data_IF_247109818132
#
_entry.id   IF_247109818132
#
_cell.length_a   1.000
_cell.length_b   1.000
_cell.length_c   1.000
_cell.angle_alpha   90.00
_cell.angle_beta   90.00
_cell.angle_gamma   90.00
#
_symmetry.space_group_name_H-M   'P 1'
#
loop_
_entity.id
_entity.type
_entity.pdbx_description
1 polymer ?
#
# COMPACT_ATOMS: atom_id res chain seq x y z
N UNK A 1 43.76 -72.41 -34.73
CA UNK A 1 45.28 -71.56 -34.32
C UNK A 1 44.13 -70.28 -33.79
N UNK A 2 44.52 -69.45 -32.74
CA UNK A 2 44.63 -67.72 -32.76
C UNK A 2 43.39 -67.57 -33.10
N UNK A 3 41.87 -66.81 -31.80
CA UNK A 3 42.83 -65.76 -30.57
C UNK A 3 41.44 -64.95 -30.40
N UNK A 4 41.03 -64.82 -29.21
CA UNK A 4 40.38 -63.77 -28.55
C UNK A 4 39.76 -62.68 -29.24
N UNK A 5 38.50 -62.57 -28.90
CA UNK A 5 37.93 -60.99 -28.70
C UNK A 5 36.38 -60.62 -28.80
N UNK A 6 35.84 -61.18 -28.04
CA UNK A 6 34.46 -60.55 -27.55
C UNK A 6 34.33 -59.34 -26.73
N UNK A 7 32.74 -59.21 -27.80
CA UNK A 7 32.46 -57.68 -27.48
C UNK A 7 31.53 -57.58 -26.33
N UNK A 8 33.05 -56.88 -24.94
CA UNK A 8 31.76 -55.82 -24.27
C UNK A 8 31.44 -54.56 -24.43
N UNK A 9 30.41 -54.46 -24.66
CA UNK A 9 29.70 -52.97 -24.45
C UNK A 9 27.83 -53.09 -23.83
N UNK A 10 28.46 -52.40 -22.25
CA UNK A 10 28.08 -52.41 -20.83
C UNK A 10 26.46 -51.60 -21.08
N UNK A 11 25.97 -52.08 -20.33
CA UNK A 11 24.22 -51.36 -19.54
C UNK A 11 25.10 -50.20 -19.02
N UNK A 12 24.25 -49.13 -19.78
CA UNK A 12 24.35 -48.05 -18.91
C UNK A 12 23.06 -47.06 -19.19
N UNK A 13 22.34 -47.01 -17.81
CA UNK A 13 20.58 -46.07 -17.60
C UNK A 13 21.26 -45.05 -17.67
N UNK A 14 20.56 -44.08 -18.81
CA UNK A 14 20.18 -42.83 -18.83
C UNK A 14 18.97 -42.42 -18.13
N UNK A 15 18.89 -42.05 -17.16
CA UNK A 15 17.76 -41.18 -16.22
C UNK A 15 17.07 -40.39 -17.12
N UNK A 16 15.87 -40.46 -18.27
CA UNK A 16 14.77 -39.10 -17.78
C UNK A 16 14.39 -38.50 -17.08
N UNK A 17 14.97 -37.43 -16.48
CA UNK A 17 13.95 -36.76 -15.42
C UNK A 17 12.42 -36.14 -15.98
N UNK A 18 11.11 -37.00 -15.91
CA UNK A 18 10.17 -36.15 -16.48
C UNK A 18 9.69 -34.90 -15.21
N UNK A 19 9.59 -34.20 -15.44
CA UNK A 19 9.24 -32.77 -15.44
C UNK A 19 7.76 -33.42 -14.92
N UNK A 20 7.58 -32.45 -13.78
CA UNK A 20 5.61 -32.68 -13.35
C UNK A 20 4.75 -32.02 -13.90
N UNK A 21 4.32 -32.95 -14.39
CA UNK A 21 2.58 -31.97 -15.40
C UNK A 21 1.71 -31.71 -14.52
N UNK A 22 1.76 -30.16 -13.74
CA UNK A 22 0.64 -29.66 -13.63
C UNK A 22 -0.53 -29.32 -14.30
N UNK A 23 -1.57 -29.89 -13.86
CA UNK A 23 -2.84 -30.05 -14.55
C UNK A 23 -3.76 -29.15 -14.34
N UNK A 24 -3.72 -27.83 -15.68
CA UNK A 24 -4.20 -26.30 -15.58
C UNK A 24 -5.93 -26.75 -15.86
N UNK A 25 -6.91 -26.96 -14.82
CA UNK A 25 -7.90 -27.59 -15.16
C UNK A 25 -8.50 -26.06 -16.31
N UNK A 26 -9.20 -26.00 -17.15
CA UNK A 26 -9.31 -25.29 -18.45
C UNK A 26 -10.70 -24.74 -17.34
N UNK A 27 -11.22 -23.26 -17.31
CA UNK A 27 -12.29 -22.77 -17.67
C UNK A 27 -12.84 -23.24 -18.44
N UNK A 28 -14.51 -23.41 -18.49
CA UNK A 28 -15.25 -24.43 -18.90
C UNK A 28 -15.94 -23.05 -19.90
N UNK A 29 -15.70 -23.39 -21.33
CA UNK A 29 -16.17 -22.45 -22.24
C UNK A 29 -17.66 -22.28 -22.39
N UNK A 30 -18.56 -21.06 -21.52
CA UNK A 30 -19.86 -21.05 -21.46
C UNK A 30 -20.05 -19.78 -22.97
N UNK A 31 -20.90 -20.70 -23.94
CA UNK A 31 -21.17 -20.79 -25.17
C UNK A 31 -22.20 -19.39 -25.54
N UNK A 32 -21.36 -18.76 -26.15
CA UNK A 32 -21.46 -17.47 -26.92
C UNK A 32 -22.91 -17.68 -27.45
N UNK A 33 -24.03 -16.62 -26.79
CA UNK A 33 -25.20 -16.58 -27.03
C UNK A 33 -25.59 -15.59 -28.40
N UNK A 34 -25.88 -16.19 -29.27
CA UNK A 34 -26.01 -15.81 -30.51
C UNK A 34 -26.15 -13.89 -30.86
N UNK A 35 -26.05 -13.44 -31.66
CA UNK A 35 -26.49 -12.31 -32.63
C UNK A 35 -28.02 -12.14 -32.49
N UNK A 36 -28.62 -11.31 -31.98
CA UNK A 36 -29.85 -10.75 -32.56
C UNK A 36 -29.57 -8.93 -33.08
N UNK A 37 -30.24 -8.72 -34.21
CA UNK A 37 -29.98 -7.32 -34.93
C UNK A 37 -31.04 -6.62 -34.02
N UNK A 38 -30.41 -4.91 -34.24
CA UNK A 38 -30.75 -4.20 -33.61
C UNK A 38 -32.30 -3.59 -33.36
N UNK A 39 -33.29 -2.84 -32.68
CA UNK A 39 -33.80 -1.66 -32.64
C UNK A 39 -33.08 -0.57 -31.62
N UNK A 40 -33.95 0.24 -32.23
CA UNK A 40 -33.03 1.71 -31.39
C UNK A 40 -33.98 2.17 -29.98
N UNK A 41 -32.95 2.77 -29.32
CA UNK A 41 -33.56 3.69 -28.33
C UNK A 41 -33.35 3.15 -27.14
N UNK A 42 -33.01 2.92 -26.03
CA UNK A 42 -32.69 3.13 -24.67
C UNK A 42 -31.33 3.38 -23.97
N UNK A 43 -31.45 5.01 -23.55
CA UNK A 43 -30.34 5.61 -23.39
C UNK A 43 -30.63 5.04 -22.03
N UNK A 44 -30.53 4.29 -21.07
CA UNK A 44 -30.57 3.83 -19.77
C UNK A 44 -29.21 3.13 -19.58
N UNK A 45 -28.14 3.55 -19.42
CA UNK A 45 -26.61 3.06 -19.53
C UNK A 45 -26.62 3.46 -17.91
N UNK A 46 -27.00 3.70 -17.27
CA UNK A 46 -26.54 4.49 -15.31
C UNK A 46 -27.06 3.32 -14.63
N UNK A 47 -25.87 2.87 -13.73
CA UNK A 47 -25.84 2.31 -12.16
C UNK A 47 -25.96 1.01 -12.03
N UNK A 48 -25.42 -0.14 -12.79
CA UNK A 48 -25.06 -1.05 -12.37
C UNK A 48 -23.51 -1.40 -11.54
N UNK A 49 -23.53 -1.88 -10.28
CA UNK A 49 -22.44 -1.79 -9.33
C UNK A 49 -21.68 -3.06 -10.25
N UNK A 50 -20.32 -2.81 -10.69
CA UNK A 50 -19.52 -4.23 -11.23
C UNK A 50 -19.32 -4.75 -10.87
N UNK A 51 -19.03 -6.05 -11.07
CA UNK A 51 -18.70 -7.41 -10.99
C UNK A 51 -17.33 -6.95 -10.36
N UNK A 52 -16.42 -7.26 -9.19
CA UNK A 52 -14.99 -7.63 -9.20
C UNK A 52 -14.64 -8.25 -10.59
N UNK A 53 -13.50 -8.16 -11.14
CA UNK A 53 -13.08 -8.66 -11.81
C UNK A 53 -12.74 -10.34 -11.40
N UNK A 54 -13.04 -11.55 -12.40
CA UNK A 54 -12.45 -12.54 -12.12
C UNK A 54 -11.56 -12.66 -11.73
N UNK A 55 -10.99 -12.82 -9.86
CA UNK A 55 -9.79 -12.70 -9.50
C UNK A 55 -9.22 -11.59 -8.47
N UNK A 56 -10.55 -10.75 -8.24
CA UNK A 56 -10.09 -9.64 -7.43
C UNK A 56 -10.09 -10.20 -5.96
N UNK A 57 -9.05 -9.76 -5.32
CA UNK A 57 -9.26 -10.08 -3.19
C UNK A 57 -9.59 -9.16 -2.47
N UNK A 58 -10.25 -8.04 -3.48
CA UNK A 58 -10.89 -6.90 -2.38
C UNK A 58 -11.24 -7.09 -1.20
N UNK A 59 -10.64 -6.24 -0.11
CA UNK A 59 -10.67 -6.34 1.31
C UNK A 59 -11.97 -5.80 1.45
N UNK A 60 -12.00 -4.48 0.49
CA UNK A 60 -14.15 -3.76 0.61
C UNK A 60 -14.89 -4.13 0.16
N UNK A 61 -15.84 -4.79 0.52
CA UNK A 61 -17.34 -4.21 -0.29
C UNK A 61 -17.14 -2.94 -0.85
N UNK A 62 -18.60 -3.12 -2.13
CA UNK A 62 -18.97 -1.82 -2.78
C UNK A 62 -19.49 -1.04 -1.58
N UNK A 63 -19.90 -1.27 -0.36
CA UNK A 63 -20.46 -0.60 0.67
C UNK A 63 -19.50 -0.68 1.78
N UNK A 64 -18.31 -0.54 1.63
CA UNK A 64 -17.29 -0.69 2.48
C UNK A 64 -17.22 -1.25 3.37
N UNK A 65 -17.75 -2.14 3.25
CA UNK A 65 -17.40 -3.39 4.51
C UNK A 65 -16.23 -4.44 4.39
N UNK A 66 -15.44 -4.48 5.35
CA UNK A 66 -14.18 -5.46 5.48
C UNK A 66 -14.25 -7.04 5.58
N UNK A 67 -13.79 -7.75 4.09
CA UNK A 67 -14.00 -8.72 3.58
C UNK A 67 -13.19 -9.96 3.69
N UNK A 68 -12.84 -10.37 4.88
CA UNK A 68 -11.77 -10.74 5.29
C UNK A 68 -11.52 -12.63 4.65
N UNK A 69 -13.20 -12.78 4.15
CA UNK A 69 -12.83 -14.40 3.84
C UNK A 69 -12.37 -14.78 2.35
N UNK A 70 -12.41 -13.50 1.37
CA UNK A 70 -12.07 -13.99 -0.13
C UNK A 70 -10.43 -13.99 0.02
N UNK A 71 -9.65 -13.00 1.48
CA UNK A 71 -8.02 -13.25 1.42
C UNK A 71 -7.37 -14.11 2.22
N UNK A 72 -8.35 -14.51 3.27
CA UNK A 72 -7.50 -15.68 4.43
C UNK A 72 -7.28 -16.60 4.09
N UNK A 73 -7.55 -17.30 2.54
CA UNK A 73 -7.08 -18.92 2.14
C UNK A 73 -5.61 -18.31 2.11
N UNK A 74 -5.34 -17.22 1.72
CA UNK A 74 -3.82 -17.22 1.23
C UNK A 74 -2.96 -16.60 2.27
N UNK A 75 -3.38 -16.52 3.53
CA UNK A 75 -2.55 -16.38 4.46
C UNK A 75 -2.70 -17.73 5.56
N UNK A 76 -1.59 -17.55 6.26
CA UNK A 76 -1.09 -18.73 7.00
C UNK A 76 -0.83 -18.69 8.64
N UNK A 77 -0.49 -19.51 9.34
CA UNK A 77 -0.11 -19.27 10.83
C UNK A 77 1.36 -17.89 11.08
N UNK A 78 2.03 -18.47 10.15
CA UNK A 78 3.41 -17.27 9.78
C UNK A 78 3.10 -15.98 10.60
N UNK A 79 3.94 -16.22 11.68
CA UNK A 79 3.99 -14.47 12.32
C UNK A 79 5.51 -13.97 11.95
N UNK A 80 6.46 -14.32 11.14
CA UNK A 80 7.44 -13.25 10.90
C UNK A 80 6.83 -13.19 9.64
N UNK A 81 6.08 -12.03 9.21
CA UNK A 81 5.50 -11.17 7.61
C UNK A 81 5.59 -9.60 8.25
N UNK A 82 5.53 -9.01 6.50
CA UNK A 82 5.73 -7.62 6.38
C UNK A 82 4.87 -7.61 5.74
N UNK A 83 4.02 -5.88 6.00
CA UNK A 83 3.14 -6.10 5.67
C UNK A 83 3.47 -4.24 4.86
N UNK A 84 3.26 -3.99 3.46
CA UNK A 84 3.69 -2.43 3.22
C UNK A 84 1.92 -2.58 1.89
N UNK A 85 1.83 -1.32 2.52
CA UNK A 85 0.86 -0.17 1.95
C UNK A 85 1.03 0.80 1.08
N UNK A 86 -0.07 1.32 -0.06
CA UNK A 86 0.51 2.04 -0.84
C UNK A 86 -0.52 2.91 -0.72
N UNK A 87 -0.22 4.52 -0.82
CA UNK A 87 -1.53 5.60 -0.83
C UNK A 87 -1.13 6.71 -2.11
N UNK A 88 -1.67 6.93 -2.60
CA UNK A 88 -1.48 8.17 -3.28
C UNK A 88 -2.78 8.74 -4.19
N UNK A 89 -2.59 9.27 -4.85
CA UNK A 89 -3.28 10.19 -6.12
C UNK A 89 -3.51 9.17 -6.95
N UNK A 90 -4.13 9.84 -8.35
CA UNK A 90 -4.44 8.84 -9.39
C UNK A 90 -3.14 9.10 -10.80
N UNK A 91 -2.80 7.88 -11.44
CA UNK A 91 -1.88 8.63 -12.03
C UNK A 91 -0.73 8.39 -11.20
N UNK A 92 -0.32 8.05 -9.84
CA UNK A 92 1.07 8.13 -9.70
C UNK A 92 2.10 6.77 -9.22
N UNK A 93 1.45 6.15 -9.98
CA UNK A 93 2.16 4.76 -10.16
C UNK A 93 2.41 3.87 -8.91
N UNK A 94 1.02 4.12 -8.26
CA UNK A 94 0.97 2.78 -6.87
C UNK A 94 1.27 1.27 -7.09
N UNK A 95 0.46 0.95 -8.14
CA UNK A 95 0.38 -0.40 -8.52
C UNK A 95 1.20 -0.86 -9.41
N UNK A 96 2.29 0.20 -10.09
CA UNK A 96 3.13 0.00 -10.73
C UNK A 96 4.80 -0.48 -9.76
N UNK A 97 4.54 0.46 -8.47
CA UNK A 97 5.22 0.46 -7.36
C UNK A 97 5.57 -0.97 -7.05
N UNK A 98 4.07 -1.54 -6.20
CA UNK A 98 3.89 -2.41 -5.86
C UNK A 98 3.97 -3.62 -6.52
N UNK A 99 3.63 -3.72 -7.93
CA UNK A 99 4.25 -4.76 -9.22
C UNK A 99 6.08 -5.47 -8.93
N UNK A 100 6.50 -4.02 -8.89
CA UNK A 100 8.07 -4.17 -9.00
C UNK A 100 8.55 -4.99 -7.11
N UNK A 101 7.95 -4.40 -6.08
CA UNK A 101 8.00 -5.03 -4.67
C UNK A 101 7.18 -6.42 -5.16
N UNK A 102 6.49 -6.61 -5.70
CA UNK A 102 5.86 -8.22 -5.83
C UNK A 102 7.22 -9.13 -6.19
N UNK A 103 8.03 -8.27 -6.97
CA UNK A 103 8.76 -9.18 -7.95
C UNK A 103 8.43 -9.16 -9.34
N UNK A 104 7.24 -8.86 -9.61
CA UNK A 104 6.78 -8.38 -11.29
C UNK A 104 8.11 -8.87 -12.24
N UNK A 105 8.27 -9.51 -13.41
CA UNK A 105 9.01 -9.51 -14.26
C UNK A 105 8.17 -9.31 -15.59
N UNK A 106 8.18 -7.80 -16.18
CA UNK A 106 7.68 -7.72 -17.32
C UNK A 106 8.20 -8.20 -18.54
N UNK A 107 9.63 -8.85 -18.64
CA UNK A 107 10.21 -9.38 -19.75
C UNK A 107 9.32 -10.64 -19.80
N UNK A 108 8.97 -11.82 -18.96
CA UNK A 108 8.67 -12.89 -18.76
C UNK A 108 7.02 -12.94 -19.76
N UNK A 109 7.66 -13.71 -21.09
CA UNK A 109 5.98 -13.78 -21.90
C UNK A 109 4.80 -14.69 -21.25
N UNK A 110 3.38 -13.57 -21.55
CA UNK A 110 2.05 -14.25 -21.13
C UNK A 110 2.20 -14.07 -19.71
N UNK A 111 2.90 -13.38 -18.80
CA UNK A 111 2.33 -13.30 -17.32
C UNK A 111 1.93 -11.69 -17.23
N UNK A 112 0.47 -11.46 -16.87
CA UNK A 112 -0.04 -10.30 -16.03
C UNK A 112 0.92 -10.08 -14.87
N UNK A 113 0.85 -8.76 -15.02
CA UNK A 113 1.21 -8.09 -13.29
C UNK A 113 0.13 -8.62 -12.38
N UNK A 114 0.22 -8.61 -10.97
CA UNK A 114 -0.19 -8.82 -10.15
C UNK A 114 -1.28 -7.97 -10.00
N UNK A 115 -1.06 -6.79 -10.01
CA UNK A 115 -1.89 -5.47 -9.78
C UNK A 115 -2.22 -4.81 -10.95
N UNK A 116 -3.53 -4.82 -10.98
CA UNK A 116 -3.53 -4.01 -12.51
C UNK A 116 -2.98 -2.29 -12.72
N UNK A 117 -2.47 -2.62 -13.59
CA UNK A 117 -1.74 -1.17 -13.96
C UNK A 117 -2.80 -0.39 -15.15
N UNK A 118 -2.80 0.98 -14.57
CA UNK A 118 -3.69 1.75 -15.73
C UNK A 118 -3.07 1.29 -17.00
N UNK A 119 -4.25 1.45 -17.93
CA UNK A 119 -3.96 1.44 -19.38
C UNK A 119 -4.79 2.51 -20.38
N UNK A 120 -3.65 2.79 -21.80
CA UNK A 120 -4.05 3.96 -22.34
C UNK A 120 -5.59 3.92 -22.40
N UNK A 121 -6.23 2.87 -22.62
CA UNK A 121 -7.88 3.20 -22.94
C UNK A 121 -8.52 3.57 -21.74
N UNK A 122 -8.06 3.10 -20.58
CA UNK A 122 -8.34 3.50 -18.76
C UNK A 122 -8.50 5.21 -18.95
N UNK A 123 -7.01 5.50 -18.93
CA UNK A 123 -6.45 7.01 -18.98
C UNK A 123 -7.21 7.61 -19.67
N UNK A 124 -7.60 7.71 -21.10
CA UNK A 124 -8.32 8.54 -22.43
C UNK A 124 -9.89 8.00 -21.47
N UNK A 125 -10.59 7.18 -20.68
CA UNK A 125 -11.94 7.35 -20.22
C UNK A 125 -12.14 7.94 -18.57
N UNK A 126 -10.38 8.66 -18.84
CA UNK A 126 -10.40 9.37 -17.36
C UNK A 126 -10.81 8.44 -15.93
N UNK A 127 -11.01 7.13 -16.07
CA UNK A 127 -11.23 6.06 -14.48
C UNK A 127 -10.02 5.24 -14.33
N UNK A 128 -10.51 5.37 -12.91
CA UNK A 128 -9.46 4.78 -12.28
C UNK A 128 -9.49 3.18 -11.99
N UNK A 129 -7.94 2.81 -12.21
CA UNK A 129 -8.13 1.35 -11.85
C UNK A 129 -8.03 0.48 -10.65
N UNK A 130 -7.40 0.40 -9.86
CA UNK A 130 -7.30 0.05 -8.56
C UNK A 130 -8.96 0.14 -7.63
N UNK A 131 -10.03 -0.59 -7.47
CA UNK A 131 -10.93 -0.38 -5.98
C UNK A 131 -10.94 -0.74 -5.13
N UNK A 132 -11.09 -0.06 -4.07
CA UNK A 132 -10.42 -0.45 -2.34
C UNK A 132 -9.36 -0.84 -2.31
N UNK A 133 -9.06 -2.02 -1.76
CA UNK A 133 -7.59 -2.19 -1.52
C UNK A 133 -7.63 -3.71 -1.30
N UNK A 134 -6.96 -3.61 -3.07
CA UNK A 134 -6.49 -5.08 -3.27
C UNK A 134 -5.11 -5.47 -2.67
N UNK A 135 -5.43 -7.22 -1.79
CA UNK A 135 -4.37 -7.96 -1.40
C UNK A 135 -3.47 -8.38 -2.35
N UNK A 136 -2.07 -9.01 -1.83
CA UNK A 136 -1.06 -9.76 -2.80
C UNK A 136 -0.44 -10.29 -1.65
N UNK A 137 0.22 -11.42 -1.61
CA UNK A 137 1.24 -12.07 -0.93
C UNK A 137 2.17 -12.28 -2.04
N UNK A 138 3.50 -11.89 -1.85
CA UNK A 138 4.79 -12.03 -2.85
C UNK A 138 5.41 -14.05 -1.84
N UNK A 139 6.34 -14.27 -3.02
CA UNK A 139 6.80 -15.56 -2.19
C UNK A 139 7.68 -15.25 -0.99
N UNK A 140 8.20 -14.25 -1.12
CA UNK A 140 8.99 -14.03 0.40
C UNK A 140 7.88 -13.83 1.97
N UNK A 141 6.53 -13.93 1.40
CA UNK A 141 5.75 -13.73 2.62
C UNK A 141 5.34 -12.36 3.08
N UNK A 142 5.82 -11.05 1.73
CA UNK A 142 5.57 -9.70 2.03
C UNK A 142 4.07 -9.69 1.71
N UNK A 143 2.79 -8.97 2.72
CA UNK A 143 1.27 -8.82 2.36
C UNK A 143 1.44 -7.60 1.92
N UNK A 144 1.33 -7.35 0.49
CA UNK A 144 1.24 -5.87 -0.41
C UNK A 144 -0.81 -5.60 -0.18
N UNK A 145 -0.66 -4.49 -0.02
CA UNK A 145 -1.54 -3.83 -0.10
C UNK A 145 -2.12 -2.60 -0.95
N UNK A 146 -2.01 -2.94 -1.99
CA UNK A 146 -2.41 -1.98 -3.17
C UNK A 146 -3.97 -1.39 -3.13
N UNK A 147 -3.93 0.28 -2.96
CA UNK A 147 -5.61 0.71 -2.39
C UNK A 147 -5.79 1.73 -4.05
N UNK A 148 -6.89 1.65 -3.83
CA UNK A 148 -7.98 2.84 -4.59
C UNK A 148 -7.01 4.04 -4.58
N UNK A 149 -6.84 5.35 -5.70
CA UNK A 149 -6.71 6.43 -5.62
C UNK A 149 -7.03 7.40 -4.76
N UNK A 150 -6.82 7.91 -3.98
CA UNK A 150 -6.93 9.25 -3.29
C UNK A 150 -7.11 10.21 -3.86
N UNK A 151 -8.02 11.51 -3.76
CA UNK A 151 -8.33 12.19 -4.23
C UNK A 151 -8.86 12.62 -5.98
N UNK A 152 -9.41 11.39 -5.75
CA UNK A 152 -9.55 11.04 -7.75
C UNK A 152 -11.27 11.40 -7.86
N UNK A 153 -11.06 12.15 -8.69
CA UNK A 153 -12.38 12.42 -9.60
C UNK A 153 -13.13 11.46 -10.00
N UNK A 154 -12.73 10.23 -10.52
CA UNK A 154 -13.15 9.37 -11.44
C UNK A 154 -13.92 8.03 -9.99
N UNK A 155 -13.82 8.41 -8.41
CA UNK A 155 -13.95 7.85 -7.49
C UNK A 155 -14.96 8.48 -6.80
N UNK A 156 -14.87 9.85 -6.89
CA UNK A 156 -16.18 10.63 -6.81
C UNK A 156 -17.23 10.20 -8.20
N UNK A 157 -16.90 10.91 -8.68
CA UNK A 157 -17.90 10.48 -9.88
C UNK A 157 -18.87 9.02 -9.72
N UNK A 158 -18.25 8.10 -9.29
CA UNK A 158 -19.03 6.74 -9.24
C UNK A 158 -19.95 7.24 -7.88
N UNK A 159 -19.31 8.13 -6.58
CA UNK A 159 -19.78 8.11 -5.64
C UNK A 159 -21.17 8.81 -5.67
N UNK A 160 -21.32 9.89 -6.42
CA UNK A 160 -22.30 10.83 -6.58
C UNK A 160 -23.61 10.24 -7.24
N UNK A 161 -24.66 10.47 -6.07
CA UNK A 161 -25.92 10.23 -6.16
C UNK A 161 -26.77 11.36 -6.90
N UNK A 162 -27.14 11.46 -7.58
CA UNK A 162 -28.12 12.35 -8.61
C UNK A 162 -28.77 13.61 -7.65
N UNK A 163 -28.79 13.59 -6.11
CA UNK A 163 -29.41 14.50 -4.99
C UNK A 163 -27.75 14.42 -4.65
N UNK A 164 -26.63 14.50 -5.08
CA UNK A 164 -25.29 15.21 -4.57
C UNK A 164 -24.92 13.98 -3.42
N UNK A 165 -25.93 13.19 -2.82
CA UNK A 165 -25.48 12.63 -1.83
C UNK A 165 -24.83 11.06 -2.27
N UNK A 166 -23.48 10.85 -0.93
CA UNK A 166 -22.87 9.80 -1.35
C UNK A 166 -23.41 8.57 -1.39
N UNK A 167 -23.42 7.45 -2.62
CA UNK A 167 -23.47 6.21 -2.65
C UNK A 167 -23.16 5.39 -1.05
N UNK A 168 -22.15 5.83 -0.74
CA UNK A 168 -21.62 5.22 0.39
C UNK A 168 -21.62 5.76 1.90
N UNK A 169 -22.31 5.34 3.16
CA UNK A 169 -22.44 5.27 4.10
C UNK A 169 -20.80 5.00 5.22
N UNK A 170 -20.54 6.78 4.90
CA UNK A 170 -19.25 6.08 5.50
C UNK A 170 -19.69 7.06 7.47
N UNK A 171 -20.51 7.30 7.43
CA UNK A 171 -20.91 7.78 9.16
C UNK A 171 -22.12 7.28 9.31
N UNK A 172 -22.22 6.23 10.26
CA UNK A 172 -23.67 5.91 10.60
C UNK A 172 -24.58 6.41 11.11
N UNK A 173 -25.37 6.47 10.51
CA UNK A 173 -26.69 6.98 10.21
C UNK A 173 -27.13 8.87 9.47
N UNK A 174 -25.74 9.08 9.07
CA UNK A 174 -25.97 10.53 8.35
C UNK A 174 -25.47 10.33 6.59
N UNK A 175 -26.59 11.39 6.27
CA UNK A 175 -26.26 11.12 4.92
C UNK A 175 -25.07 12.51 4.47
N UNK A 176 -23.82 12.15 4.12
CA UNK A 176 -23.05 13.52 3.71
C UNK A 176 -23.41 14.16 1.98
N UNK A 177 -22.60 14.81 1.62
CA UNK A 177 -22.36 15.37 0.27
C UNK A 177 -20.97 14.15 0.09
N UNK A 178 -21.18 13.82 -1.25
CA UNK A 178 -20.15 13.15 -2.09
C UNK A 178 -18.67 13.39 -2.08
N UNK A 179 -18.84 14.97 -1.99
CA UNK A 179 -17.38 15.57 -2.07
C UNK A 179 -17.09 15.35 -0.65
N UNK A 180 -17.41 15.41 0.94
CA UNK A 180 -17.25 15.17 2.19
C UNK A 180 -17.07 14.04 2.18
N UNK A 181 -17.72 13.30 2.09
CA UNK A 181 -17.96 11.63 2.35
C UNK A 181 -16.43 11.24 1.45
N UNK A 182 -15.62 11.72 0.19
CA UNK A 182 -14.68 11.23 -0.11
C UNK A 182 -13.43 11.57 0.36
N UNK A 183 -13.69 13.01 0.97
CA UNK A 183 -12.60 13.16 1.78
C UNK A 183 -12.14 12.38 2.76
N UNK A 184 -13.86 12.24 3.92
CA UNK A 184 -13.71 10.82 4.96
C UNK A 184 -13.18 9.95 4.67
N UNK A 185 -13.19 9.00 3.02
CA UNK A 185 -12.75 7.98 2.62
C UNK A 185 -11.61 8.17 2.70
N UNK A 186 -10.84 9.43 1.88
CA UNK A 186 -9.28 9.03 2.06
C UNK A 186 -8.84 9.27 3.45
N UNK A 187 -9.40 10.06 4.16
CA UNK A 187 -8.74 10.03 5.85
C UNK A 187 -8.81 8.66 6.23
N UNK A 188 -9.54 7.79 6.23
CA UNK A 188 -10.00 7.03 6.93
C UNK A 188 -9.09 5.12 6.36
N UNK A 189 -9.24 5.59 4.41
CA UNK A 189 -8.39 4.73 4.29
C UNK A 189 -6.87 4.79 4.82
N UNK A 190 -6.38 6.09 4.81
CA UNK A 190 -4.96 6.49 5.28
C UNK A 190 -4.92 6.18 6.89
N UNK A 191 -5.88 6.26 7.60
CA UNK A 191 -5.82 5.67 9.38
C UNK A 191 -5.62 4.46 9.23
N UNK A 192 -6.50 3.65 8.38
CA UNK A 192 -5.91 1.97 8.09
C UNK A 192 -5.15 1.55 7.72
N UNK A 193 -4.45 2.31 6.80
CA UNK A 193 -3.26 1.97 6.63
C UNK A 193 -2.28 1.41 7.67
N UNK A 194 -1.86 3.53 8.38
CA UNK A 194 -1.16 3.59 9.17
C UNK A 194 -1.37 2.77 10.37
N UNK A 195 -2.86 2.25 10.73
CA UNK A 195 -3.03 1.06 11.90
C UNK A 195 -2.62 0.20 11.49
N UNK A 196 -2.70 -0.88 10.35
CA UNK A 196 -2.01 -2.34 10.00
C UNK A 196 -1.17 -2.61 9.47
N UNK A 197 -0.53 -1.66 8.85
CA UNK A 197 0.80 -1.88 8.04
C UNK A 197 1.69 -1.99 8.71
N UNK A 198 3.04 -2.37 8.37
CA UNK A 198 4.51 -2.09 8.89
C UNK A 198 5.29 -1.13 7.96
N UNK A 199 4.69 -1.18 7.07
CA UNK A 199 5.03 0.19 5.70
C UNK A 199 4.40 1.34 5.09
N UNK A 200 4.11 2.51 5.05
CA UNK A 200 3.64 2.43 3.92
C UNK A 200 4.27 3.64 3.14
N UNK A 201 3.73 3.29 2.03
CA UNK A 201 4.16 4.25 0.66
C UNK A 201 3.29 5.24 0.29
N UNK A 202 3.88 6.39 0.91
CA UNK A 202 2.96 7.68 0.38
C UNK A 202 3.76 8.28 -0.89
N UNK A 203 2.67 8.27 -1.84
CA UNK A 203 3.16 8.14 -3.16
C UNK A 203 2.72 9.76 -3.69
N UNK A 204 3.61 10.56 -4.44
CA UNK A 204 3.01 11.85 -4.68
C UNK A 204 3.27 12.05 -5.89
N UNK A 205 2.81 12.86 -6.75
CA UNK A 205 2.94 13.94 -8.11
C UNK A 205 3.85 14.66 -7.87
N UNK A 206 5.01 14.55 -8.65
CA UNK A 206 6.00 15.76 -8.57
C UNK A 206 6.90 16.22 -7.04
N UNK A 207 7.14 17.38 -6.95
CA UNK A 207 7.70 17.73 -6.17
C UNK A 207 6.35 18.92 -5.37
N UNK A 208 5.89 19.50 -6.15
CA UNK A 208 4.72 20.52 -5.45
C UNK A 208 3.63 20.21 -4.89
N UNK A 209 2.81 19.05 -4.87
CA UNK A 209 2.05 18.69 -4.27
C UNK A 209 2.21 18.32 -2.80
N UNK A 210 1.88 19.39 -1.94
CA UNK A 210 1.36 18.75 -0.20
C UNK A 210 0.33 18.40 -0.14
N UNK A 211 -0.97 17.67 -0.84
CA UNK A 211 -1.85 17.21 -0.79
C UNK A 211 -2.01 15.46 0.24
N UNK A 212 -0.92 15.46 -0.17
CA UNK A 212 -0.65 13.91 0.22
C UNK A 212 0.35 14.28 1.73
N UNK A 213 0.53 15.44 2.19
CA UNK A 213 1.50 15.51 3.37
C UNK A 213 0.43 15.74 4.05
N UNK A 214 -0.75 16.36 3.71
CA UNK A 214 -1.93 17.42 4.46
C UNK A 214 -2.63 15.98 5.01
N UNK A 215 -2.91 15.01 4.46
CA UNK A 215 -3.38 13.86 4.33
C UNK A 215 -2.72 12.99 5.50
N UNK A 216 -1.57 13.31 4.97
CA UNK A 216 -0.95 11.97 6.28
C UNK A 216 -0.37 12.63 7.64
N UNK A 217 -0.56 14.33 7.57
CA UNK A 217 -0.70 14.81 9.03
C UNK A 217 -2.36 14.83 9.79
N UNK A 218 -2.92 14.67 8.57
CA UNK A 218 -4.37 14.47 9.15
C UNK A 218 -4.81 13.35 9.72
N UNK A 219 -3.96 12.07 8.92
CA UNK A 219 -4.20 10.86 9.52
C UNK A 219 -3.60 10.57 10.70
N UNK A 220 -2.18 11.12 11.30
CA UNK A 220 -1.56 11.19 12.10
C UNK A 220 -2.32 12.09 13.66
N UNK A 221 -3.38 12.95 13.04
CA UNK A 221 -4.12 13.48 14.43
C UNK A 221 -5.36 12.94 14.42
N UNK A 222 -5.69 11.93 13.57
CA UNK A 222 -6.99 11.29 13.57
C UNK A 222 -6.82 9.73 14.23
N UNK A 223 -5.47 9.46 14.16
CA UNK A 223 -5.59 7.76 14.31
C UNK A 223 -5.24 7.11 15.84
N UNK A 224 -5.70 8.47 16.79
CA UNK A 224 -5.50 8.65 18.09
C UNK A 224 -7.03 7.18 18.61
N UNK A 225 -6.48 7.08 19.70
CA UNK A 225 -7.25 5.87 20.02
C UNK A 225 -7.18 4.41 19.12
N UNK A 226 -6.78 4.21 18.20
CA UNK A 226 -6.75 3.28 17.22
C UNK A 226 -5.96 2.35 17.50
N UNK A 227 -6.44 0.86 18.14
CA UNK A 227 -5.45 -0.05 18.96
C UNK A 227 -4.43 -0.84 17.81
N UNK A 228 -3.25 -1.29 18.24
CA UNK A 228 -2.33 -2.08 17.60
C UNK A 228 -3.41 -3.68 17.11
N UNK A 229 -2.99 -4.01 16.01
CA UNK A 229 -3.42 -5.56 15.50
C UNK A 229 -3.34 -6.56 16.44
N UNK A 230 -2.11 -6.71 17.27
CA UNK A 230 -1.85 -7.53 17.91
C UNK A 230 -2.60 -7.25 19.66
N UNK A 231 -3.19 -6.30 19.72
CA UNK A 231 -3.35 -6.04 21.20
C UNK A 231 -5.14 -6.28 21.27
N UNK A 232 -6.00 -6.66 19.75
CA UNK A 232 -7.28 -7.09 19.67
C UNK A 232 -7.74 -8.72 20.16
N UNK A 233 -6.91 -9.62 19.91
CA UNK A 233 -6.96 -10.74 20.61
C UNK A 233 -7.33 -11.13 21.79
N UNK A 234 -7.46 -10.10 23.30
CA UNK A 234 -8.23 -10.91 24.34
C UNK A 234 -9.48 -11.05 24.49
N UNK A 235 -10.17 -12.26 23.18
CA UNK A 235 -11.37 -12.04 23.86
C UNK A 235 -11.27 -13.88 24.10
N UNK A 236 -10.69 -14.22 25.17
CA UNK A 236 -10.76 -15.40 25.68
C UNK A 236 -11.47 -15.02 27.45
N UNK A 237 -12.41 -14.92 27.65
CA UNK A 237 -12.55 -14.37 29.36
C UNK A 237 -12.66 -15.20 30.24
N UNK A 238 -11.42 -15.20 30.68
CA UNK A 238 -11.51 -16.44 32.15
C UNK A 238 -10.90 -15.28 32.96
N UNK A 239 -11.88 -14.24 33.86
CA UNK A 239 -11.49 -14.09 35.13
C UNK A 239 -10.18 -13.35 35.63
N UNK A 240 -9.96 -11.69 35.79
CA UNK A 240 -9.83 -11.11 36.33
C UNK A 240 -10.38 -9.55 36.07
N UNK A 241 -11.41 -8.66 36.06
CA UNK A 241 -11.64 -7.51 35.77
C UNK A 241 -11.49 -6.99 36.89
N UNK A 242 -10.10 -5.96 36.98
CA UNK A 242 -9.94 -4.73 37.78
C UNK A 242 -9.05 -3.79 37.99
N UNK A 243 -7.24 -4.87 38.06
CA UNK A 243 -6.19 -4.38 37.86
C UNK A 243 -5.46 -4.01 37.08
N UNK A 244 -5.51 -4.23 36.01
CA UNK A 244 -4.65 -4.22 34.87
C UNK A 244 -4.58 -3.40 33.77
N UNK A 245 -6.05 -1.89 33.60
CA UNK A 245 -6.25 -0.91 33.28
C UNK A 245 -5.29 0.06 33.74
N UNK A 246 -4.57 -0.07 34.57
CA UNK A 246 -3.78 1.27 35.41
C UNK A 246 -1.81 0.94 35.17
N UNK A 247 -1.65 0.33 34.43
CA UNK A 247 -0.22 -0.50 33.94
C UNK A 247 -0.03 -0.26 32.66
N UNK A 248 -1.40 -0.34 31.96
CA UNK A 248 -0.74 -0.32 30.09
C UNK A 248 -0.81 1.34 29.69
N UNK A 249 -1.32 2.06 30.88
CA UNK A 249 -1.00 3.23 29.87
C UNK A 249 0.30 4.00 30.01
N UNK A 250 1.46 3.33 30.48
CA UNK A 250 2.55 4.07 30.98
C UNK A 250 3.66 3.04 30.23
N UNK A 251 4.20 2.69 29.15
CA UNK A 251 5.12 2.06 28.47
C UNK A 251 5.03 2.03 27.03
N UNK A 252 4.12 2.31 26.17
CA UNK A 252 4.15 2.11 24.73
C UNK A 252 3.27 3.24 23.78
N UNK A 253 4.40 3.91 23.49
CA UNK A 253 3.15 4.79 21.85
C UNK A 253 2.87 4.35 21.15
N UNK A 254 1.36 4.68 20.98
CA UNK A 254 0.67 3.87 19.87
C UNK A 254 1.28 3.69 18.72
N UNK A 255 0.84 2.41 18.36
CA UNK A 255 1.68 1.69 16.88
C UNK A 255 1.53 2.63 15.88
N UNK A 256 2.17 2.99 14.64
CA UNK A 256 1.99 3.33 13.95
C UNK A 256 2.97 2.73 12.83
N UNK A 257 2.45 2.79 11.39
CA UNK A 257 3.25 2.14 10.14
C UNK A 257 4.26 3.62 9.87
N UNK A 258 5.13 2.84 9.47
CA UNK A 258 6.51 3.64 9.14
C UNK A 258 6.18 4.31 7.45
N UNK A 259 5.78 5.95 7.72
CA UNK A 259 5.56 6.25 6.08
C UNK A 259 7.19 5.98 5.17
N UNK A 260 6.99 6.40 4.07
CA UNK A 260 8.22 6.28 3.39
C UNK A 260 7.50 6.71 2.15
N UNK A 261 8.31 8.37 2.26
CA UNK A 261 7.90 9.55 1.02
C UNK A 261 8.38 9.26 -0.54
N UNK A 262 7.19 8.72 -1.68
CA UNK A 262 7.89 8.78 -2.78
C UNK A 262 7.09 9.86 -3.61
N UNK A 263 8.42 10.07 -4.14
CA UNK A 263 8.19 11.58 -5.36
C UNK A 263 7.97 10.84 -6.85
N UNK A 264 6.87 10.71 -7.08
CA UNK A 264 7.25 10.50 -8.80
C UNK A 264 6.91 11.36 -9.86
N UNK A 265 7.14 10.85 -11.08
CA UNK A 265 7.16 11.51 -12.27
C UNK A 265 7.96 12.59 -12.13
N UNK A 266 9.20 12.87 -11.50
CA UNK A 266 10.26 13.85 -11.70
C UNK A 266 10.64 14.40 -12.36
N UNK A 267 10.98 15.91 -13.06
CA UNK A 267 11.39 16.29 -13.92
C UNK A 267 13.11 16.18 -13.87
N UNK A 268 13.67 16.64 -15.43
CA UNK A 268 15.88 16.70 -14.52
C UNK A 268 15.72 18.43 -13.84
N UNK A 269 14.88 19.44 -13.81
CA UNK A 269 14.86 20.53 -12.87
C UNK A 269 14.75 20.42 -11.65
N UNK A 270 13.51 19.60 -11.10
CA UNK A 270 13.38 18.87 -9.84
C UNK A 270 14.42 18.09 -9.39
N UNK A 271 14.95 17.34 -9.95
CA UNK A 271 16.27 16.85 -9.06
C UNK A 271 17.82 17.03 -8.95
N UNK A 272 17.51 19.03 -9.52
CA UNK A 272 18.56 19.71 -9.09
C UNK A 272 19.33 19.36 -7.70
N UNK A 273 20.08 19.49 -7.47
CA UNK A 273 20.91 19.53 -5.90
C UNK A 273 19.55 20.74 -5.13
N UNK A 274 20.38 21.41 -5.60
CA UNK A 274 19.43 22.86 -4.39
C UNK A 274 17.89 22.78 -4.21
N UNK A 275 17.52 22.33 -5.34
CA UNK A 275 15.51 22.13 -5.03
C UNK A 275 15.56 20.46 -3.96
N UNK A 276 16.03 19.39 -4.54
CA UNK A 276 16.03 18.46 -3.34
C UNK A 276 16.65 18.46 -1.94
N UNK A 277 17.48 19.58 -1.37
CA UNK A 277 17.80 20.31 -0.29
C UNK A 277 16.68 20.78 0.14
N UNK A 278 15.53 21.65 -0.34
CA UNK A 278 14.97 22.20 0.10
C UNK A 278 13.67 21.77 -0.26
N UNK A 279 13.52 20.50 -0.66
CA UNK A 279 12.41 19.56 -0.67
C UNK A 279 12.59 18.71 0.40
N UNK A 280 13.71 18.03 0.86
CA UNK A 280 14.21 17.54 1.99
C UNK A 280 13.82 18.47 3.35
N UNK A 281 14.12 19.26 3.40
CA UNK A 281 14.11 20.72 4.70
C UNK A 281 12.95 20.70 4.74
N UNK A 282 11.82 21.16 3.96
CA UNK A 282 10.60 21.44 3.73
C UNK A 282 9.82 19.89 4.20
N UNK A 283 10.18 18.88 4.09
CA UNK A 283 9.65 17.77 4.12
C UNK A 283 9.58 17.35 5.72
N UNK A 284 10.70 17.69 6.22
CA UNK A 284 11.57 17.41 7.57
C UNK A 284 10.66 18.87 8.66
N UNK A 285 10.66 20.05 8.16
CA UNK A 285 9.73 20.72 8.70
C UNK A 285 8.56 20.79 8.66
N UNK A 286 8.34 20.21 7.91
CA UNK A 286 6.43 19.73 7.64
C UNK A 286 6.04 18.42 8.88
N UNK A 287 6.73 17.27 8.99
CA UNK A 287 6.62 16.33 9.80
C UNK A 287 7.71 16.26 10.99
N UNK A 288 7.31 17.49 11.54
CA UNK A 288 8.14 17.79 12.90
C UNK A 288 7.37 16.79 14.06
N UNK A 289 6.60 16.25 13.89
CA UNK A 289 5.06 15.56 15.26
C UNK A 289 6.37 14.02 15.36
N UNK A 290 6.57 13.57 16.67
CA UNK A 290 7.15 12.16 16.97
C UNK A 290 6.49 11.54 16.67
N UNK A 291 5.64 11.23 16.00
CA UNK A 291 4.89 9.70 15.10
C UNK A 291 5.32 9.79 13.71
N UNK A 292 6.17 10.67 13.11
CA UNK A 292 6.84 9.93 12.01
C UNK A 292 8.03 10.36 12.26
N UNK A 293 8.79 11.06 13.50
CA UNK A 293 10.23 11.28 13.46
C UNK A 293 10.71 10.16 14.22
N UNK A 294 10.29 8.81 14.06
CA UNK A 294 11.14 7.83 15.24
C UNK A 294 12.78 7.81 15.07
N UNK A 295 13.37 8.21 16.20
CA UNK A 295 14.70 7.68 16.26
C UNK A 295 15.09 5.99 16.35
N UNK A 296 15.71 5.56 15.13
CA UNK A 296 15.77 4.72 14.87
C UNK A 296 16.98 4.42 16.61
N UNK A 297 16.67 4.27 17.99
CA UNK A 297 17.08 3.68 19.21
C UNK A 297 17.48 2.33 18.83
N UNK A 298 17.65 1.29 18.34
CA UNK A 298 18.18 0.37 18.66
C UNK A 298 19.42 0.01 18.91
N UNK A 299 20.31 0.28 20.03
CA UNK A 299 20.95 -0.90 20.91
C UNK A 299 22.50 -0.84 19.84
N UNK A 300 23.34 0.21 20.26
CA UNK A 300 24.80 -0.01 19.93
C UNK A 300 25.52 0.64 20.81
N UNK A 301 24.81 0.73 22.25
CA UNK A 301 25.44 0.94 23.40
C UNK A 301 26.43 0.18 23.95
N UNK A 302 27.25 -0.44 23.52
CA UNK A 302 28.28 -0.85 24.18
C UNK A 302 29.54 -1.56 23.59
N UNK A 303 30.71 -1.09 23.93
CA UNK A 303 31.89 -1.07 23.51
C UNK A 303 31.98 0.28 21.96
N UNK A 304 33.09 0.92 22.42
CA UNK A 304 34.47 1.27 22.50
C UNK A 304 34.44 2.64 23.34
N UNK A 305 34.80 2.46 24.47
CA UNK A 305 35.82 3.59 25.03
C UNK A 305 36.95 3.73 24.02
N UNK A 306 37.89 4.24 24.10
CA UNK A 306 39.38 4.60 23.57
C UNK A 306 39.50 4.80 22.33
N UNK A 307 40.14 5.99 21.70
CA UNK A 307 40.53 7.25 22.42
C UNK A 307 40.54 8.35 21.16
N UNK A 308 40.49 9.61 21.76
CA UNK A 308 40.59 10.79 21.78
C UNK A 308 42.22 11.25 20.95
N UNK A 309 42.11 11.62 19.52
CA UNK A 309 42.85 12.98 19.12
C UNK A 309 42.28 13.66 18.16
N UNK A 310 42.22 15.04 18.24
CA UNK A 310 41.59 15.71 17.39
C UNK A 310 42.02 16.16 16.04
N UNK A 311 40.91 16.60 15.28
CA UNK A 311 41.33 17.51 14.08
C UNK A 311 39.77 18.10 13.79
N UNK A 312 39.45 19.22 13.83
CA UNK A 312 38.85 19.85 13.74
C UNK A 312 39.08 20.64 12.00
N UNK A 313 38.34 19.72 11.20
CA UNK A 313 38.06 20.18 10.00
C UNK A 313 36.32 20.21 9.55
N UNK A 314 35.68 21.39 9.57
CA UNK A 314 34.23 20.95 8.62
C UNK A 314 33.04 20.37 9.42
N UNK A 315 31.83 20.98 10.47
CA UNK A 315 30.82 21.30 10.57
C UNK A 315 29.62 21.58 9.45
N UNK A 316 29.66 20.19 8.61
CA UNK A 316 28.59 20.31 7.80
C UNK A 316 28.68 18.80 7.95
N UNK A 317 27.26 17.50 7.80
CA UNK A 317 26.78 16.95 7.51
C UNK A 317 26.84 15.90 9.11
N UNK A 318 25.67 16.13 9.71
CA UNK A 318 24.74 15.91 11.04
C UNK A 318 23.38 15.46 9.45
N UNK A 319 22.91 14.47 8.27
CA UNK A 319 22.52 14.36 8.21
C UNK A 319 21.22 13.54 8.93
N UNK A 320 20.08 14.47 8.84
CA UNK A 320 18.50 14.71 9.87
C UNK A 320 18.03 13.23 9.20
N UNK A 321 18.35 12.07 9.23
CA UNK A 321 18.00 11.07 9.27
C UNK A 321 16.50 10.62 9.59
N UNK A 322 15.12 11.60 9.22
CA UNK A 322 14.23 11.12 10.01
C UNK A 322 13.04 10.98 9.21
N UNK A 323 12.76 11.22 8.07
CA UNK A 323 11.97 11.27 7.03
C UNK A 323 12.47 10.31 5.79
N UNK A 324 12.15 9.03 5.65
CA UNK A 324 12.53 8.49 4.41
C UNK A 324 12.24 8.74 3.00
N UNK A 325 12.73 9.43 1.95
CA UNK A 325 12.26 9.49 0.68
C UNK A 325 13.26 9.24 -0.39
N UNK A 326 12.19 8.73 -1.14
CA UNK A 326 12.31 8.43 -2.37
C UNK A 326 11.95 9.31 -3.47
N UNK A 327 13.10 9.53 -4.70
CA UNK A 327 12.38 10.23 -5.94
C UNK A 327 12.90 9.75 -7.44
N UNK A 328 11.54 9.26 -7.77
CA UNK A 328 11.31 7.91 -8.91
C UNK A 328 11.03 9.25 -10.32
N UNK A 329 12.14 9.42 -11.14
CA UNK A 329 12.38 10.04 -12.39
C UNK A 329 10.97 9.78 -13.16
N UNK A 330 10.59 10.82 -14.47
CA UNK A 330 9.40 10.47 -15.19
C UNK A 330 10.65 9.73 -16.84
N UNK A 331 9.56 8.65 -17.01
CA UNK A 331 9.92 7.95 -17.60
C UNK A 331 10.02 8.68 -19.13
N UNK A 332 11.30 8.94 -19.51
CA UNK A 332 12.14 9.46 -20.50
C UNK A 332 11.64 8.42 -21.99
N UNK A 333 11.33 8.92 -22.86
CA UNK A 333 11.46 8.13 -23.81
C UNK A 333 12.48 8.62 -25.05
N UNK A 334 13.27 9.11 -24.52
CA UNK A 334 14.36 10.23 -25.54
C UNK A 334 15.81 9.42 -24.80
N UNK A 335 16.01 8.69 -25.11
CA UNK A 335 17.70 7.87 -24.82
C UNK A 335 18.76 8.67 -25.23
N UNK A 336 18.70 9.60 -25.87
CA UNK A 336 19.44 10.51 -26.48
C UNK A 336 20.37 11.63 -25.98
N UNK A 337 20.32 11.82 -24.62
CA UNK A 337 20.86 12.39 -23.43
C UNK A 337 21.91 11.78 -22.27
N UNK A 338 22.82 11.63 -22.42
CA UNK A 338 23.79 11.15 -21.50
C UNK A 338 22.56 11.64 -19.93
N UNK A 339 22.80 9.89 -19.25
CA UNK A 339 21.72 10.31 -18.11
C UNK A 339 22.77 11.57 -16.86
N UNK A 340 22.37 12.26 -16.58
CA UNK A 340 22.81 13.07 -15.34
C UNK A 340 22.28 12.71 -13.98
N UNK A 341 21.27 11.58 -14.16
CA UNK A 341 20.62 11.30 -12.97
C UNK A 341 20.02 9.85 -13.27
N UNK A 342 19.79 8.86 -11.76
CA UNK A 342 19.74 7.79 -12.21
C UNK A 342 18.00 7.49 -12.77
N UNK A 343 18.48 6.53 -14.03
CA UNK A 343 16.85 5.93 -14.19
C UNK A 343 15.91 5.77 -13.63
N UNK A 344 14.67 6.08 -14.07
CA UNK A 344 13.77 5.64 -14.06
C UNK A 344 13.23 3.83 -12.90
N UNK A 345 13.80 3.18 -13.88
CA UNK A 345 14.03 1.68 -13.41
C UNK A 345 14.76 1.54 -12.28
N UNK A 346 16.19 2.14 -12.77
CA UNK A 346 17.22 1.92 -11.34
C UNK A 346 16.48 2.48 -10.06
N UNK A 347 15.96 3.81 -10.00
CA UNK A 347 15.29 4.21 -9.03
C UNK A 347 14.17 3.47 -8.35
N UNK A 348 13.31 2.96 -9.09
CA UNK A 348 12.13 2.64 -8.72
C UNK A 348 12.76 1.06 -8.28
N UNK A 349 14.06 0.00 -8.36
CA UNK A 349 14.65 -1.11 -8.01
C UNK A 349 15.30 -0.45 -6.56
N UNK A 350 15.90 0.74 -6.33
CA UNK A 350 16.41 1.09 -5.31
C UNK A 350 15.34 1.41 -4.13
N UNK A 351 14.72 1.79 -4.35
CA UNK A 351 12.68 1.67 -3.48
C UNK A 351 12.24 0.29 -3.27
N UNK A 352 12.60 -0.50 -4.23
CA UNK A 352 12.21 -1.92 -3.69
C UNK A 352 12.93 -2.52 -2.58
N UNK A 353 15.13 -2.31 -3.17
CA UNK A 353 15.62 -2.68 -2.34
C UNK A 353 15.36 -2.29 -0.86
N UNK A 354 15.17 -0.97 -0.73
CA UNK A 354 15.24 -0.03 0.42
C UNK A 354 14.03 -0.81 1.11
N UNK A 355 12.70 -1.11 0.72
CA UNK A 355 11.38 -1.40 1.12
C UNK A 355 11.69 -2.92 1.78
N UNK A 356 12.05 -4.11 1.08
CA UNK A 356 12.36 -5.12 1.22
C UNK A 356 13.83 -5.15 2.19
N UNK A 357 14.41 -4.59 2.36
CA UNK A 357 15.49 -4.58 3.49
C UNK A 357 15.13 -4.18 4.73
N UNK A 358 14.02 -3.56 4.85
CA UNK A 358 13.57 -2.44 5.91
C UNK A 358 13.12 -3.35 7.22
N UNK A 359 13.18 -3.16 8.03
CA UNK A 359 12.46 -3.54 9.15
C UNK A 359 11.47 -2.37 9.69
N UNK A 360 10.20 -2.85 9.73
CA UNK A 360 8.91 -1.50 9.90
C UNK A 360 9.01 -1.61 11.53
N UNK A 361 8.13 -1.15 12.03
CA UNK A 361 8.03 -0.98 13.56
C UNK A 361 7.33 -2.56 13.57
N UNK A 362 7.81 -3.16 14.68
CA UNK A 362 6.97 -4.13 15.21
C UNK A 362 5.70 -3.92 15.81
N UNK A 363 4.70 -5.05 15.75
CA UNK A 363 3.46 -4.78 16.70
C UNK A 363 3.91 -5.28 17.74
N UNK A 364 3.13 -4.68 19.29
CA UNK A 364 3.29 -4.52 20.42
C UNK A 364 3.33 -6.74 21.18
N UNK A 365 2.19 -7.18 20.40
CA UNK A 365 2.30 -8.86 20.13
C UNK A 365 2.67 -9.14 18.69
N UNK A 366 3.41 -10.77 19.08
CA UNK A 366 3.44 -11.59 17.61
C UNK A 366 1.81 -11.99 17.55
N UNK A 367 1.63 -11.20 16.08
CA UNK A 367 0.44 -12.09 15.57
C UNK A 367 0.45 -12.90 14.48
N UNK A 368 -0.09 -13.93 13.92
CA UNK A 368 0.20 -14.87 12.72
C UNK A 368 -0.82 -13.89 11.20
N UNK A 369 -0.48 -13.92 10.23
CA UNK A 369 -0.98 -13.28 9.46
C UNK A 369 -2.43 -13.23 8.90
N UNK A 370 -3.04 -14.54 9.65
CA UNK A 370 -4.48 -14.90 9.70
C UNK A 370 -4.79 -14.20 11.03
N UNK A 371 -4.44 -13.75 12.05
CA UNK A 371 -5.00 -13.19 12.95
C UNK A 371 -4.72 -11.27 12.81
N UNK A 372 -3.71 -11.34 12.24
CA UNK A 372 -3.50 -9.70 11.33
C UNK A 372 -4.90 -9.60 10.51
N UNK A 373 -5.13 -10.35 9.32
CA UNK A 373 -6.56 -9.83 8.80
C UNK A 373 -7.71 -9.71 9.26
N UNK A 374 -8.44 -10.25 10.48
CA UNK A 374 -9.00 -10.80 11.32
C UNK A 374 -9.08 -9.26 12.30
N UNK A 375 -8.02 -9.20 12.89
CA UNK A 375 -8.22 -7.79 13.70
C UNK A 375 -8.01 -6.79 12.90
N UNK A 376 -7.15 -6.35 11.45
CA UNK A 376 -7.60 -5.63 10.47
C UNK A 376 -9.37 -5.21 10.31
N UNK A 377 -10.13 -6.27 10.08
CA UNK A 377 -11.06 -6.13 9.71
C UNK A 377 -12.01 -5.44 11.04
N UNK A 378 -11.53 -6.01 12.60
CA UNK A 378 -12.28 -5.32 14.04
C UNK A 378 -11.66 -3.86 14.03
N UNK A 379 -10.17 -3.24 13.57
CA UNK A 379 -9.31 -2.02 13.18
C UNK A 379 -10.61 -1.47 12.55
N UNK A 380 -11.27 -1.54 11.36
CA UNK A 380 -11.81 -0.99 10.19
C UNK A 380 -13.10 -0.73 10.73
N UNK A 381 -13.99 -1.57 11.78
CA UNK A 381 -15.07 -1.18 12.39
C UNK A 381 -14.51 -0.22 13.57
N UNK A 382 -13.65 -0.15 14.40
CA UNK A 382 -13.14 1.49 14.96
C UNK A 382 -13.24 2.17 13.93
N UNK A 383 -12.49 2.38 13.15
CA UNK A 383 -12.27 3.40 12.53
C UNK A 383 -13.66 4.53 11.77
N UNK A 384 -14.41 3.11 11.51
CA UNK A 384 -15.91 3.98 10.47
C UNK A 384 -16.83 4.21 12.08
N UNK A 385 -16.57 3.38 13.15
CA UNK A 385 -17.46 4.42 14.88
C UNK A 385 -16.36 5.64 15.50
N UNK A 386 -15.50 5.59 14.67
CA UNK A 386 -14.81 6.56 15.42
C UNK A 386 -15.12 7.88 15.61
N UNK A 387 -15.60 8.22 16.95
CA UNK A 387 -16.16 9.87 17.56
C UNK A 387 -15.00 11.13 16.94
N UNK A 388 -13.64 10.65 16.98
CA UNK A 388 -12.90 12.23 16.84
C UNK A 388 -12.78 12.02 15.39
N UNK A 389 -13.05 10.77 14.58
CA UNK A 389 -13.23 11.62 13.17
C UNK A 389 -14.70 11.94 12.77
N UNK A 390 -16.15 11.39 13.70
CA UNK A 390 -17.11 12.31 13.19
C UNK A 390 -16.98 14.06 13.69
N UNK A 391 -16.41 13.77 14.51
CA UNK A 391 -16.12 15.24 15.04
C UNK A 391 -15.02 16.52 14.23
N UNK A 392 -14.17 15.72 13.57
CA UNK A 392 -13.46 16.28 12.59
C UNK A 392 -14.85 16.52 11.27
N UNK A 393 -15.36 15.57 11.08
CA UNK A 393 -16.42 15.25 9.73
C UNK A 393 -17.45 16.89 10.26
N UNK A 394 -17.44 17.21 11.36
CA UNK A 394 -18.76 17.94 11.77
C UNK A 394 -17.71 19.76 11.93
N UNK A 395 -16.51 19.31 12.42
CA UNK A 395 -15.80 20.90 12.26
C UNK A 395 -15.52 20.92 10.45
N UNK A 396 -15.39 19.99 9.46
CA UNK A 396 -14.99 20.42 7.74
C UNK A 396 -16.57 20.95 7.51
N UNK A 397 -18.13 20.72 7.62
CA UNK A 397 -19.07 21.11 7.16
C UNK A 397 -19.20 22.34 8.05
N UNK A 398 -19.12 22.50 9.13
CA UNK A 398 -19.13 24.14 10.13
C UNK A 398 -18.22 25.29 8.99
N UNK A 399 -17.10 24.70 8.49
CA UNK A 399 -15.82 25.44 7.88
C UNK A 399 -16.78 26.16 6.62
N UNK A 400 -17.72 25.80 6.19
CA UNK A 400 -18.24 25.97 4.58
C UNK A 400 -17.39 25.60 4.03
N UNK A 401 -16.70 25.08 4.05
CA UNK A 401 -15.96 24.26 2.41
C UNK A 401 -16.94 23.08 1.84
N UNK A 402 -17.74 22.40 2.50
CA UNK A 402 -19.03 21.71 2.21
C UNK A 402 -20.02 22.01 1.97
N UNK A 403 -20.62 23.00 2.07
CA UNK A 403 -22.03 23.31 2.50
C UNK A 403 -22.65 23.22 0.91
N UNK A 404 -24.07 22.73 0.84
CA UNK A 404 -24.83 22.52 -0.28
C UNK A 404 -25.36 23.46 -1.11
#
# INVERSE_FOLDING_TARGET
MTGSGGNLSSNQSSVSHQAPKILLAKPGLVSAGKFNRGGPDDDSAAHRPRLPSVGSLNLLSDTWDFLTDRFLPFLTDNTDFTVVGVIGPPGVGKSTIMNEIYGFDASLPGTLPPFAIETEETRAMAKHCTVGIEPRVSSERIILLDTQPVFSPSVLAEMIRPDGSSTIPIISGESLSAELAHELLSIQLGVLLASICHIILVVSDGVHDASMWQLMSTVDLLKHGIPDPSSLTLSHPQSSEKENRDRILDSGGEYMADPVFVHTKLCTEDLAPCNLVQLKKALTQFFCSPSFVRSENHNTAKESQVSAVSSNVQSAGRESEFLKLFLIPSRNKDDSLKPQYESHISALWNLRDQVLSKRGPSFSRTVSERDWVKNSAKIWEIIRNSSIIVDYCRTLQSSGMFRR
#
